data_IF_383561197389
#
_entry.id   IF_383561197389
#
_cell.length_a   1.000
_cell.length_b   1.000
_cell.length_c   1.000
_cell.angle_alpha   90.00
_cell.angle_beta   90.00
_cell.angle_gamma   90.00
#
_symmetry.space_group_name_H-M   'P 1'
#
loop_
_entity.id
_entity.type
_entity.pdbx_description
1 polymer ?
#
# COMPACT_ATOMS: atom_id res chain seq x y z
N UNK A 1 69.47 2.39 -14.15
CA UNK A 1 67.81 1.93 -15.34
C UNK A 1 67.19 1.03 -15.11
N UNK A 2 67.36 -0.42 -14.61
CA UNK A 2 66.42 -1.47 -14.43
C UNK A 2 65.73 -1.29 -13.53
N UNK A 3 66.10 -0.63 -12.13
CA UNK A 3 65.20 -0.80 -11.09
C UNK A 3 63.95 0.56 -11.47
N UNK A 4 64.14 1.25 -12.29
CA UNK A 4 63.23 2.45 -12.77
C UNK A 4 61.78 1.39 -13.69
N UNK A 5 62.47 0.52 -14.68
CA UNK A 5 61.19 -0.17 -15.34
C UNK A 5 60.39 -0.79 -14.62
N UNK A 6 61.72 -1.50 -13.18
CA UNK A 6 60.79 -2.54 -12.43
C UNK A 6 59.34 -1.57 -11.63
N UNK A 7 59.50 -0.38 -11.23
CA UNK A 7 58.91 0.60 -10.58
C UNK A 7 57.54 0.58 -11.38
N UNK A 8 57.99 1.26 -12.98
CA UNK A 8 56.83 1.56 -13.76
C UNK A 8 56.16 0.32 -13.88
N UNK A 9 56.65 -0.70 -14.03
CA UNK A 9 55.69 -2.25 -14.41
C UNK A 9 54.79 -2.96 -13.07
N UNK A 10 55.54 -2.63 -11.60
CA UNK A 10 54.74 -2.02 -10.36
C UNK A 10 53.40 -1.64 -10.70
N UNK A 11 53.39 -0.42 -11.14
CA UNK A 11 52.78 0.54 -11.16
C UNK A 11 51.73 0.50 -11.81
N UNK A 12 52.20 -0.24 -13.23
CA UNK A 12 51.01 -0.32 -14.57
C UNK A 12 50.30 -1.79 -13.85
N UNK A 13 50.85 -2.79 -13.08
CA UNK A 13 49.88 -3.72 -12.80
C UNK A 13 49.03 -3.64 -11.60
N UNK A 14 49.25 -2.36 -10.76
CA UNK A 14 48.32 -1.92 -9.61
C UNK A 14 47.11 -1.33 -10.38
N UNK A 15 47.18 -0.39 -11.35
CA UNK A 15 46.02 0.14 -12.34
C UNK A 15 45.22 -0.82 -12.85
N UNK A 16 45.41 -1.89 -13.07
CA UNK A 16 44.62 -2.77 -13.82
C UNK A 16 43.94 -3.67 -12.65
N UNK A 17 44.06 -3.31 -11.74
CA UNK A 17 43.22 -3.68 -10.54
C UNK A 17 42.20 -3.37 -10.15
N UNK A 18 42.05 -2.02 -10.67
CA UNK A 18 40.73 -1.13 -10.33
C UNK A 18 39.41 -0.98 -11.14
N UNK A 19 39.68 -2.13 -12.06
CA UNK A 19 38.20 -2.73 -12.92
C UNK A 19 37.18 -3.32 -11.41
N UNK A 20 36.84 -2.34 -11.15
CA UNK A 20 35.20 -2.75 -10.06
C UNK A 20 34.46 -3.45 -11.14
N UNK A 21 34.19 -4.66 -10.93
CA UNK A 21 32.83 -5.12 -11.75
C UNK A 21 31.66 -4.13 -11.30
N UNK A 22 31.28 -3.35 -11.80
CA UNK A 22 29.68 -2.56 -11.44
C UNK A 22 28.81 -3.71 -11.32
N UNK A 23 28.63 -4.59 -12.20
CA UNK A 23 27.55 -6.28 -11.96
C UNK A 23 27.79 -6.64 -10.56
N UNK A 24 28.81 -6.50 -9.71
CA UNK A 24 29.09 -7.36 -8.46
C UNK A 24 28.26 -5.82 -7.20
N UNK A 25 27.92 -5.22 -8.05
CA UNK A 25 27.34 -4.23 -6.73
C UNK A 25 26.00 -4.14 -7.04
N UNK A 26 25.12 -4.87 -8.00
CA UNK A 26 23.91 -4.81 -8.27
C UNK A 26 23.29 -5.74 -7.78
N UNK A 27 22.81 -5.41 -6.29
CA UNK A 27 22.00 -6.60 -5.86
C UNK A 27 20.56 -7.21 -6.59
N UNK A 28 20.68 -7.64 -7.45
CA UNK A 28 19.40 -8.70 -7.77
C UNK A 28 19.43 -9.38 -6.62
N UNK A 29 17.96 -8.34 -6.03
CA UNK A 29 17.75 -9.05 -4.36
C UNK A 29 16.63 -10.54 -4.71
N UNK A 30 17.26 -11.81 -4.92
CA UNK A 30 16.63 -12.93 -5.25
C UNK A 30 15.71 -13.29 -4.12
N UNK A 31 14.81 -12.10 -3.33
CA UNK A 31 14.01 -12.55 -2.55
C UNK A 31 12.62 -11.26 -2.77
N UNK A 32 13.20 -10.54 -3.63
CA UNK A 32 12.04 -9.33 -3.59
C UNK A 32 11.43 -9.78 -4.90
N UNK A 33 10.11 -10.16 -4.83
CA UNK A 33 9.58 -9.74 -6.10
C UNK A 33 9.27 -8.53 -6.48
N UNK A 34 10.57 -8.79 -7.99
CA UNK A 34 10.33 -7.32 -8.86
C UNK A 34 9.03 -7.45 -9.37
N UNK A 35 8.41 -6.33 -9.11
CA UNK A 35 7.04 -6.03 -9.78
C UNK A 35 6.90 -6.34 -11.09
N UNK A 36 7.74 -5.85 -11.70
CA UNK A 36 7.58 -6.57 -13.69
C UNK A 36 7.95 -7.62 -13.79
N UNK A 37 8.16 -8.69 -12.88
CA UNK A 37 8.11 -9.77 -13.38
C UNK A 37 6.78 -10.33 -12.00
N UNK A 38 5.97 -9.91 -11.27
CA UNK A 38 4.89 -10.42 -10.23
C UNK A 38 4.08 -10.27 -11.03
N UNK A 39 3.38 -9.58 -11.71
CA UNK A 39 2.25 -9.80 -12.70
C UNK A 39 2.51 -10.06 -14.47
N UNK A 40 3.04 -11.46 -14.25
CA UNK A 40 2.94 -12.56 -15.33
C UNK A 40 1.97 -13.54 -15.86
N UNK A 41 1.05 -13.81 -14.87
CA UNK A 41 -0.01 -14.38 -14.51
C UNK A 41 -1.20 -13.69 -13.83
N UNK A 42 -2.40 -14.40 -14.35
CA UNK A 42 -4.11 -13.87 -13.65
C UNK A 42 -3.77 -14.66 -11.80
N UNK A 43 -3.59 -16.03 -11.74
CA UNK A 43 -3.47 -16.41 -10.76
C UNK A 43 -2.71 -15.41 -9.52
N UNK A 44 -1.28 -14.72 -10.13
CA UNK A 44 -0.54 -13.98 -9.24
C UNK A 44 -1.41 -12.53 -8.90
N UNK A 45 -2.33 -11.77 -10.16
CA UNK A 45 -3.32 -10.64 -9.70
C UNK A 45 -4.25 -11.46 -8.97
N UNK A 46 -4.53 -12.42 -9.18
CA UNK A 46 -5.61 -12.63 -7.69
C UNK A 46 -4.71 -12.84 -6.61
N UNK A 47 -3.30 -12.85 -6.08
CA UNK A 47 -3.16 -13.26 -5.15
C UNK A 47 -2.97 -11.68 -5.04
N UNK A 48 -2.25 -10.70 -5.64
CA UNK A 48 -2.32 -9.49 -5.37
C UNK A 48 -3.42 -8.74 -4.98
N UNK A 49 -4.69 -9.37 -5.31
CA UNK A 49 -6.00 -8.36 -4.86
C UNK A 49 -6.26 -9.18 -3.20
N UNK A 50 -5.80 -10.40 -3.05
CA UNK A 50 -5.73 -11.04 -2.13
C UNK A 50 -4.99 -10.53 -0.41
N UNK A 51 -4.08 -9.86 -0.88
CA UNK A 51 -3.11 -8.71 -0.12
C UNK A 51 -3.76 -7.92 -0.07
N UNK A 52 -4.54 -7.15 -0.23
CA UNK A 52 -4.99 -6.21 -0.02
C UNK A 52 -6.38 -6.29 0.70
N UNK A 53 -7.17 -7.74 0.67
CA UNK A 53 -8.20 -7.75 1.73
C UNK A 53 -7.49 -8.58 3.21
N UNK A 54 -6.07 -8.89 2.90
CA UNK A 54 -5.34 -9.20 4.28
C UNK A 54 -5.47 -7.54 5.09
N UNK A 55 -5.14 -6.69 4.82
CA UNK A 55 -5.01 -5.32 5.26
C UNK A 55 -6.19 -5.13 5.85
N UNK A 56 -7.54 -5.43 5.32
CA UNK A 56 -8.99 -4.92 6.27
C UNK A 56 -9.18 -6.10 7.25
N UNK A 57 -8.99 -7.44 7.19
CA UNK A 57 -8.87 -8.60 8.42
C UNK A 57 -7.93 -7.30 9.33
N UNK A 58 -6.93 -6.99 9.14
CA UNK A 58 -6.32 -6.07 10.70
C UNK A 58 -7.46 -5.16 10.84
N UNK A 59 -7.98 -3.99 9.95
CA UNK A 59 -8.90 -3.42 10.28
C UNK A 59 -9.69 -3.62 11.08
N UNK A 60 -10.31 -5.12 10.58
CA UNK A 60 -11.80 -5.33 11.80
C UNK A 60 -11.27 -5.72 13.25
N UNK A 61 -9.99 -5.64 13.22
CA UNK A 61 -9.53 -5.88 14.61
C UNK A 61 -9.12 -4.73 15.45
N UNK A 62 -9.07 -3.23 14.90
CA UNK A 62 -8.26 -2.14 14.84
C UNK A 62 -8.78 -0.84 14.66
N UNK A 63 -9.96 -0.55 13.68
CA UNK A 63 -10.12 0.10 13.11
C UNK A 63 -11.79 0.65 13.11
N UNK A 64 -12.63 -0.51 13.06
CA UNK A 64 -14.56 0.09 13.33
C UNK A 64 -14.62 0.22 14.27
N UNK A 65 -14.13 -1.16 15.25
CA UNK A 65 -14.42 -0.95 16.80
C UNK A 65 -13.73 -0.32 17.60
N UNK A 66 -12.47 0.12 17.59
CA UNK A 66 -11.87 0.95 18.07
C UNK A 66 -11.85 2.63 18.41
N UNK A 67 -12.50 3.04 16.53
CA UNK A 67 -12.97 4.22 16.95
C UNK A 67 -14.00 4.50 16.63
N UNK A 68 -15.21 4.06 15.69
CA UNK A 68 -16.33 4.34 15.85
C UNK A 68 -17.06 4.00 16.96
N UNK A 69 -16.82 2.86 17.47
CA UNK A 69 -17.66 2.06 18.68
C UNK A 69 -17.31 2.94 20.09
N UNK A 70 -16.55 3.19 20.29
CA UNK A 70 -15.91 3.84 21.54
C UNK A 70 -16.16 5.48 21.72
N UNK A 71 -16.72 6.01 20.40
CA UNK A 71 -17.04 7.56 20.04
C UNK A 71 -18.44 7.63 20.14
N UNK A 72 -19.12 6.51 19.78
CA UNK A 72 -20.63 6.87 20.25
C UNK A 72 -21.67 6.90 20.68
N UNK A 73 -22.53 7.52 20.69
CA UNK A 73 -23.70 7.23 21.96
C UNK A 73 -24.51 6.05 22.39
N UNK A 74 -24.18 5.11 21.58
CA UNK A 74 -24.51 3.59 22.09
C UNK A 74 -23.81 2.87 23.21
N UNK A 75 -22.21 3.09 23.39
CA UNK A 75 -21.43 3.00 23.65
C UNK A 75 -21.05 3.31 25.16
N UNK A 76 -20.85 2.94 25.85
CA UNK A 76 -20.03 4.15 26.95
C UNK A 76 -18.90 3.30 28.00
N UNK A 77 -17.89 3.99 27.59
CA UNK A 77 -16.43 3.20 28.28
C UNK A 77 -15.72 4.06 29.84
N UNK A 78 -15.96 3.14 30.23
CA UNK A 78 -16.42 3.67 31.90
C UNK A 78 -14.58 3.51 32.20
N UNK A 79 -14.21 2.30 31.89
CA UNK A 79 -12.89 1.89 32.88
C UNK A 79 -11.60 2.65 31.91
N UNK A 80 -10.78 2.95 33.06
CA UNK A 80 -9.40 3.42 33.04
C UNK A 80 -8.80 2.73 33.15
N UNK A 81 -8.13 1.96 32.32
CA UNK A 81 -7.18 0.62 33.29
C UNK A 81 -5.86 1.42 32.13
N UNK A 82 -4.35 0.82 32.64
CA UNK A 82 -3.43 1.00 32.18
C UNK A 82 -2.94 0.09 30.74
N UNK A 83 -4.06 -0.75 30.07
CA UNK A 83 -3.64 -1.00 28.79
C UNK A 83 -5.02 -0.34 27.97
N UNK A 84 -6.03 -0.11 28.83
CA UNK A 84 -7.39 0.79 28.12
C UNK A 84 -7.45 2.27 28.22
N UNK A 85 -6.21 3.01 28.31
CA UNK A 85 -6.30 4.47 28.26
C UNK A 85 -6.40 5.12 26.71
N UNK A 86 -5.92 4.48 25.63
CA UNK A 86 -6.33 5.12 24.54
C UNK A 86 -7.36 5.16 23.83
N UNK A 87 -7.95 3.75 24.08
CA UNK A 87 -9.66 3.67 23.77
C UNK A 87 -10.36 4.77 24.95
N UNK A 88 -9.89 4.71 25.89
CA UNK A 88 -10.89 5.91 26.59
C UNK A 88 -11.12 7.28 26.29
N UNK A 89 -9.45 7.69 25.40
CA UNK A 89 -9.46 8.81 25.29
C UNK A 89 -10.33 8.91 24.20
N UNK A 90 -10.09 8.06 23.13
CA UNK A 90 -11.02 8.15 22.02
C UNK A 90 -12.86 8.07 22.76
N UNK A 91 -12.92 7.44 23.31
CA UNK A 91 -14.42 7.17 23.80
C UNK A 91 -14.59 8.48 24.27
N UNK A 92 -13.63 9.40 25.22
CA UNK A 92 -14.07 10.58 25.63
C UNK A 92 -13.41 11.96 25.00
N UNK A 93 -13.54 11.71 24.06
CA UNK A 93 -12.95 12.82 22.59
C UNK A 93 -11.86 13.34 23.37
N UNK A 94 -10.91 12.73 24.27
CA UNK A 94 -9.47 13.58 24.47
C UNK A 94 -8.54 13.08 23.79
N UNK A 95 -8.56 12.79 22.57
CA UNK A 95 -7.99 12.87 21.29
C UNK A 95 -6.40 13.34 21.15
N UNK A 96 -5.57 12.86 21.49
CA UNK A 96 -3.78 13.16 20.91
C UNK A 96 -3.00 12.71 20.18
N UNK A 97 -1.82 12.89 19.81
CA UNK A 97 -1.34 12.76 18.75
C UNK A 97 -0.16 11.49 18.98
N UNK A 98 -0.30 10.97 20.17
CA UNK A 98 0.85 9.66 20.78
C UNK A 98 -0.37 8.39 20.70
N UNK A 99 -1.59 8.85 20.66
CA UNK A 99 -2.66 7.82 20.61
C UNK A 99 -1.85 6.63 19.24
N UNK A 100 -1.50 5.69 20.19
CA UNK A 100 -0.87 4.14 19.18
C UNK A 100 -2.23 3.20 18.74
N UNK A 101 -3.79 3.46 18.89
CA UNK A 101 -4.61 2.68 18.25
C UNK A 101 -4.77 3.48 16.83
N UNK A 102 -4.64 5.03 17.13
CA UNK A 102 -5.16 5.71 16.14
C UNK A 102 -3.84 5.97 14.86
N UNK A 103 -3.03 5.83 15.33
CA UNK A 103 -1.43 5.29 14.41
C UNK A 103 -1.36 4.29 13.78
N UNK A 104 -2.20 3.40 14.30
CA UNK A 104 -2.36 1.73 13.79
C UNK A 104 -3.25 1.62 12.53
N UNK A 105 -4.09 2.36 12.74
CA UNK A 105 -5.46 2.43 11.94
C UNK A 105 -5.06 3.43 10.92
N UNK A 106 -4.43 4.67 11.01
CA UNK A 106 -3.77 5.28 9.36
C UNK A 106 -2.93 4.55 8.84
N UNK A 107 -2.10 4.05 9.57
CA UNK A 107 -0.79 3.14 9.10
C UNK A 107 -1.61 2.07 8.18
N UNK A 108 -2.42 1.30 8.78
CA UNK A 108 -3.20 0.54 7.80
C UNK A 108 -4.19 0.32 6.63
N UNK A 109 -4.22 1.83 6.77
CA UNK A 109 -5.26 1.98 6.03
C UNK A 109 -4.30 2.66 4.19
N UNK A 110 -3.12 3.30 4.56
CA UNK A 110 -2.34 3.31 4.07
C UNK A 110 -1.51 2.34 3.09
N UNK A 111 -1.24 1.60 4.54
CA UNK A 111 -1.00 0.14 3.49
C UNK A 111 -1.52 -0.31 2.71
N UNK A 112 -2.96 -0.44 3.00
CA UNK A 112 -4.01 -1.51 2.12
C UNK A 112 -4.80 -0.56 0.61
N UNK A 113 -4.68 1.04 0.85
CA UNK A 113 -4.36 1.90 -0.16
C UNK A 113 -2.95 1.78 -1.30
N UNK A 114 -1.71 1.45 -0.66
CA UNK A 114 -0.41 1.13 -1.53
C UNK A 114 -0.40 0.18 -2.27
N UNK A 115 -0.69 -1.20 -1.38
CA UNK A 115 -1.06 -2.60 -2.08
C UNK A 115 -1.88 -2.55 -3.11
N UNK A 116 -3.39 -1.78 -2.72
CA UNK A 116 -4.17 -1.75 -4.49
C UNK A 116 -4.05 -0.96 -4.94
N UNK A 117 -2.68 0.03 -4.96
CA UNK A 117 -2.82 0.71 -5.78
C UNK A 117 -1.27 -0.08 -6.87
N UNK A 118 -0.66 -0.79 -6.00
CA UNK A 118 0.32 -1.50 -6.83
C UNK A 118 -0.28 -2.73 -7.54
N UNK A 119 -1.43 -3.03 -7.12
CA UNK A 119 -1.95 -4.36 -7.87
C UNK A 119 -2.56 -3.78 -9.08
N UNK A 120 -3.31 -2.61 -8.66
CA UNK A 120 -3.85 -1.84 -9.94
C UNK A 120 -2.89 -1.55 -11.29
N UNK A 121 -1.87 -0.89 -10.55
CA UNK A 121 -0.74 -0.98 -11.38
C UNK A 121 0.02 -2.22 -12.58
N UNK A 122 0.28 -3.17 -11.87
CA UNK A 122 0.49 -3.98 -12.25
C UNK A 122 -0.24 -4.84 -13.06
N UNK A 123 -1.39 -4.85 -12.57
CA UNK A 123 -2.75 -5.72 -13.43
C UNK A 123 -2.72 -4.91 -15.10
N UNK A 124 -3.29 -3.72 -14.55
CA UNK A 124 -2.96 -2.87 -16.25
C UNK A 124 -2.00 -2.84 -16.80
N UNK A 125 -0.40 -2.75 -16.40
CA UNK A 125 0.65 -3.59 -16.82
C UNK A 125 1.17 -4.43 -17.52
N UNK A 126 -0.44 -5.87 -17.27
CA UNK A 126 -0.14 -7.35 -17.76
C UNK A 126 -0.44 -7.09 -19.91
N UNK A 127 0.51 -7.76 -20.21
CA UNK A 127 0.41 -8.15 -21.43
C UNK A 127 -1.61 -8.62 -21.77
N UNK A 128 -1.99 -8.35 -22.61
CA UNK A 128 -3.78 -8.82 -22.92
C UNK A 128 -4.81 -8.15 -22.19
N UNK A 129 -4.50 -6.98 -20.99
CA UNK A 129 -5.09 -6.79 -19.89
C UNK A 129 -6.04 -6.27 -21.09
N UNK A 130 -6.29 -5.35 -22.17
CA UNK A 130 -7.16 -4.60 -22.67
C UNK A 130 -8.56 -5.24 -22.93
N UNK A 131 -8.10 -6.54 -23.62
CA UNK A 131 -9.09 -7.68 -24.18
C UNK A 131 -10.03 -8.96 -22.74
N UNK A 132 -8.81 -8.94 -21.85
CA UNK A 132 -9.13 -9.72 -20.53
C UNK A 132 -10.04 -9.61 -19.60
N UNK A 133 -11.11 -9.78 -19.32
CA UNK A 133 -12.48 -9.92 -18.56
C UNK A 133 -12.09 -10.04 -17.59
N UNK A 134 -11.16 -10.80 -17.13
CA UNK A 134 -10.59 -11.86 -15.97
C UNK A 134 -10.01 -10.60 -14.97
N UNK A 135 -9.12 -10.01 -15.67
CA UNK A 135 -7.81 -8.67 -15.04
C UNK A 135 -8.85 -7.84 -14.88
N UNK A 136 -9.66 -7.58 -16.04
CA UNK A 136 -10.37 -6.16 -15.35
C UNK A 136 -11.22 -6.60 -14.42
N UNK A 137 -12.01 -7.96 -13.87
CA UNK A 137 -12.73 -7.88 -12.61
C UNK A 137 -11.35 -7.80 -11.33
N UNK A 138 -10.62 -8.54 -11.38
CA UNK A 138 -9.17 -7.98 -10.25
C UNK A 138 -8.79 -6.71 -10.42
N UNK A 139 -8.57 -6.00 -11.58
CA UNK A 139 -8.72 -4.36 -11.16
C UNK A 139 -9.65 -3.66 -10.60
N UNK A 140 -10.89 -4.01 -10.90
CA UNK A 140 -12.39 -3.51 -10.17
C UNK A 140 -12.36 -4.02 -8.24
N UNK A 141 -12.16 -4.96 -8.47
CA UNK A 141 -11.68 -5.61 -7.27
C UNK A 141 -10.96 -4.83 -6.23
N UNK A 142 -9.69 -4.79 -6.65
CA UNK A 142 -8.95 -3.80 -6.18
C UNK A 142 -9.25 -2.07 -6.23
N UNK A 143 -9.53 -1.62 -7.50
CA UNK A 143 -10.32 -0.10 -6.92
C UNK A 143 -11.34 -0.47 -5.78
N UNK A 144 -12.52 -1.18 -5.65
CA UNK A 144 -13.60 -0.97 -5.10
C UNK A 144 -13.10 -1.03 -3.38
N UNK A 145 -11.71 -2.08 -3.53
CA UNK A 145 -10.80 -1.47 -2.06
C UNK A 145 -10.18 -0.47 -1.45
N UNK A 146 -9.30 -0.29 -2.43
CA UNK A 146 -9.24 1.33 -2.44
C UNK A 146 -10.12 2.36 -2.11
N UNK A 147 -11.17 2.35 -2.72
CA UNK A 147 -12.21 3.10 -2.30
C UNK A 147 -12.67 3.12 -0.95
N UNK A 148 -12.60 1.29 -0.62
CA UNK A 148 -13.27 1.91 0.69
C UNK A 148 -12.49 2.35 1.80
N UNK A 149 -10.86 1.68 1.65
CA UNK A 149 -10.09 2.56 2.73
C UNK A 149 -9.80 3.59 2.93
N UNK A 150 -9.71 4.45 1.01
CA UNK A 150 -10.19 5.84 1.00
C UNK A 150 -11.32 7.00 1.58
N UNK A 151 -11.99 6.04 1.60
CA UNK A 151 -13.45 6.37 2.34
C UNK A 151 -13.47 6.56 4.03
N UNK A 152 -12.99 5.73 4.59
CA UNK A 152 -12.37 5.75 6.00
C UNK A 152 -11.65 6.72 6.05
N UNK A 153 -10.53 6.97 5.62
CA UNK A 153 -9.45 7.96 6.00
C UNK A 153 -9.82 9.47 5.91
N UNK A 154 -11.17 9.93 4.58
CA UNK A 154 -11.50 10.97 4.66
C UNK A 154 -12.49 11.49 5.76
N UNK A 155 -13.34 10.10 5.80
CA UNK A 155 -14.31 10.46 7.42
C UNK A 155 -13.71 10.88 8.58
N UNK A 156 -12.35 9.77 8.54
CA UNK A 156 -11.84 10.01 10.07
C UNK A 156 -11.15 11.28 10.02
N UNK A 157 -10.15 11.87 8.99
CA UNK A 157 -9.22 13.05 9.30
C UNK A 157 -9.58 13.92 8.29
N UNK A 158 -10.76 13.74 7.12
CA UNK A 158 -10.63 14.77 6.31
C UNK A 158 -9.58 14.94 5.18
N UNK A 159 -9.26 16.01 4.70
CA UNK A 159 -8.00 16.55 4.04
C UNK A 159 -6.98 15.68 4.58
N UNK A 160 -6.53 14.54 3.83
CA UNK A 160 -5.21 13.78 4.23
C UNK A 160 -4.34 13.69 2.53
N UNK A 161 -2.85 13.36 2.70
CA UNK A 161 -2.23 12.82 1.78
C UNK A 161 -2.54 11.86 0.55
N UNK A 162 -3.19 11.73 -0.25
CA UNK A 162 -3.89 11.19 -0.92
C UNK A 162 -3.31 10.83 -2.31
N UNK A 163 -2.70 9.26 -2.99
CA UNK A 163 -2.46 9.24 -4.15
C UNK A 163 -2.67 7.69 -5.18
N UNK A 164 -3.16 8.09 -6.36
CA UNK A 164 -3.42 6.78 -6.92
C UNK A 164 -2.78 6.14 -7.53
N UNK A 165 -1.26 5.98 -7.68
CA UNK A 165 -0.57 5.49 -8.23
C UNK A 165 0.62 4.86 -6.53
N UNK A 166 0.95 3.97 -6.99
CA UNK A 166 1.97 3.11 -6.24
C UNK A 166 3.28 4.32 -6.12
N UNK A 167 3.52 3.52 -4.69
CA UNK A 167 4.87 4.88 -4.23
C UNK A 167 5.89 3.69 -4.26
N UNK A 168 6.66 4.10 -5.51
CA UNK A 168 7.98 3.05 -5.73
C UNK A 168 9.63 3.35 -5.03
N UNK A 169 9.45 4.51 -4.38
CA UNK A 169 10.75 5.41 -3.83
C UNK A 169 10.07 5.51 -2.17
N UNK A 170 10.95 6.46 -1.51
CA UNK A 170 10.68 6.47 -0.31
C UNK A 170 10.40 8.14 -0.35
N UNK A 171 10.85 8.93 -1.20
CA UNK A 171 10.74 10.57 -1.61
C UNK A 171 8.74 10.08 -2.12
N UNK A 172 8.87 9.36 -3.54
CA UNK A 172 7.66 9.13 -3.80
C UNK A 172 6.69 8.67 -2.46
N UNK A 173 7.11 7.98 -1.52
CA UNK A 173 5.91 7.89 -0.39
C UNK A 173 5.08 9.23 0.29
N UNK A 174 5.82 9.97 0.14
CA UNK A 174 5.48 11.75 0.56
C UNK A 174 4.29 12.29 0.00
N UNK A 175 3.85 13.09 0.40
CA UNK A 175 2.79 14.28 -0.47
C UNK A 175 1.82 15.17 0.94
N UNK A 176 1.60 16.27 -0.07
CA UNK A 176 0.85 17.27 0.66
C UNK A 176 -0.64 16.30 0.72
N UNK A 177 -1.25 17.39 1.93
CA UNK A 177 -2.84 16.52 1.84
C UNK A 177 -3.56 17.12 0.81
N UNK A 178 -4.56 16.66 0.43
CA UNK A 178 -5.04 16.36 -0.78
C UNK A 178 -6.84 17.02 -0.17
N UNK A 179 -7.41 17.99 -0.57
CA UNK A 179 -8.93 18.46 -0.66
C UNK A 179 -9.68 16.92 -0.96
N UNK A 180 -10.12 17.14 0.73
CA UNK A 180 -11.03 15.51 0.60
C UNK A 180 -12.62 15.72 -1.02
N UNK A 181 -12.93 16.67 -1.32
CA UNK A 181 -13.34 16.86 -2.39
C UNK A 181 -12.82 15.66 -3.83
N UNK A 182 -11.66 16.35 -3.50
CA UNK A 182 -10.90 15.92 -4.90
C UNK A 182 -10.58 13.92 -4.41
N UNK A 183 -10.66 13.81 -3.29
CA UNK A 183 -10.57 12.36 -2.85
C UNK A 183 -12.01 11.32 -2.53
N UNK A 184 -12.93 12.52 -2.92
CA UNK A 184 -14.20 11.93 -3.20
C UNK A 184 -14.60 11.37 -4.16
N UNK A 185 -13.93 12.70 -5.54
CA UNK A 185 -14.08 12.37 -6.50
C UNK A 185 -13.19 11.30 -7.02
N UNK A 186 -12.33 10.50 -6.72
CA UNK A 186 -11.17 9.34 -7.08
C UNK A 186 -11.92 8.02 -6.36
N UNK A 187 -12.78 8.54 -5.28
CA UNK A 187 -13.33 7.12 -5.28
C UNK A 187 -14.88 6.75 -5.83
N UNK A 188 -15.50 7.67 -6.26
CA UNK A 188 -16.49 7.83 -7.39
C UNK A 188 -16.22 7.22 -8.34
N UNK A 189 -14.98 7.52 -8.64
CA UNK A 189 -14.28 6.79 -9.95
C UNK A 189 -13.81 5.35 -9.76
N UNK A 190 -13.31 5.03 -8.77
CA UNK A 190 -13.10 3.41 -8.51
C UNK A 190 -14.18 3.16 -8.13
N UNK A 191 -15.52 3.52 -7.83
CA UNK A 191 -16.67 2.35 -7.04
C UNK A 191 -17.56 2.40 -8.95
N UNK A 192 -17.31 3.54 -9.83
CA UNK A 192 -18.34 3.52 -10.50
C UNK A 192 -17.41 2.07 -12.11
N UNK A 193 -16.07 2.46 -11.94
CA UNK A 193 -15.15 1.08 -12.37
C UNK A 193 -15.16 0.12 -12.24
N UNK A 194 -15.81 0.15 -10.59
CA UNK A 194 -16.03 -1.69 -9.66
C UNK A 194 -17.28 -1.68 -10.10
N UNK A 195 -18.46 -1.02 -10.17
CA UNK A 195 -19.39 -1.13 -11.05
C UNK A 195 -19.50 -1.52 -12.16
N UNK A 196 -19.06 -1.19 -12.73
CA UNK A 196 -19.02 -1.93 -14.07
C UNK A 196 -18.36 -2.78 -14.70
N UNK A 197 -17.79 -3.35 -14.38
CA UNK A 197 -16.76 -4.61 -14.06
C UNK A 197 -16.72 -5.92 -13.20
N UNK A 198 -17.28 -5.46 -12.41
CA UNK A 198 -17.75 -6.54 -11.28
C UNK A 198 -18.99 -7.19 -11.66
N UNK A 199 -19.34 -8.57 -11.45
CA UNK A 199 -20.13 -9.60 -11.33
C UNK A 199 -21.06 -9.71 -10.27
N UNK A 200 -22.45 -9.24 -9.97
CA UNK A 200 -23.20 -9.79 -9.48
C UNK A 200 -23.12 -10.31 -8.26
N UNK A 201 -22.71 -11.19 -7.16
CA UNK A 201 -22.66 -12.40 -6.29
C UNK A 201 -24.15 -13.32 -6.66
N UNK A 202 -24.26 -14.04 -7.13
CA UNK A 202 -25.24 -15.09 -7.22
C UNK A 202 -25.15 -16.29 -6.34
N UNK A 203 -26.76 -16.56 -6.10
CA UNK A 203 -26.77 -17.52 -4.85
C UNK A 203 -25.67 -19.03 -5.33
N UNK A 204 -25.35 -19.26 -6.85
CA UNK A 204 -24.75 -20.50 -7.04
C UNK A 204 -23.23 -20.13 -6.52
N UNK A 205 -22.80 -19.09 -5.83
CA UNK A 205 -21.07 -18.65 -5.84
C UNK A 205 -20.67 -18.75 -4.84
N UNK A 206 -21.52 -19.32 -3.71
CA UNK A 206 -20.72 -19.55 -2.73
C UNK A 206 -20.13 -20.86 -2.34
#
# INVERSE_FOLDING_TARGET
MKKIHLLYAVFALLFTGLTSCEDLLTEEPNSKYDRDRYFDSEDKAEMAVMGIYSSLSDFNHYGWYEMASPASDDTYYTARTQSDNQVHDIAHYQLNSTNTWIESIWKLKYEGIDRANLTIDGICGMTGYAENTRLKALEAEACFLRAFLAFDLVRYWGDVPFKTSYSSSYESAFGERVDREVIYDEIISDLTFAKNNLDWATASSS
#
